data_IF_457299568552
#
_entry.id   IF_457299568552
#
_cell.length_a   1.000
_cell.length_b   1.000
_cell.length_c   1.000
_cell.angle_alpha   90.00
_cell.angle_beta   90.00
_cell.angle_gamma   90.00
#
_symmetry.space_group_name_H-M   'P 1'
#
loop_
_entity.id
_entity.type
_entity.pdbx_description
1 polymer ?
#
# COMPACT_ATOMS: atom_id res chain seq x y z
N UNK A 1 -26.53 -14.51 -8.04
CA UNK A 1 -24.73 -15.36 -7.33
C UNK A 1 -23.63 -13.91 -8.09
N UNK A 2 -22.86 -13.26 -7.44
CA UNK A 2 -22.14 -12.53 -7.82
C UNK A 2 -20.38 -13.14 -8.74
N UNK A 3 -20.09 -12.29 -9.73
CA UNK A 3 -18.93 -13.10 -9.90
C UNK A 3 -18.00 -12.75 -9.42
N UNK A 4 -17.84 -11.50 -8.45
CA UNK A 4 -16.55 -10.58 -7.40
C UNK A 4 -17.25 -11.04 -6.12
N UNK A 5 -15.98 -11.10 -5.39
CA UNK A 5 -16.53 -11.52 -3.62
C UNK A 5 -15.25 -10.31 -2.95
N UNK A 6 -15.77 -9.70 -2.27
CA UNK A 6 -14.64 -9.06 -1.51
C UNK A 6 -14.31 -9.46 0.09
N UNK A 7 -13.39 -8.84 0.69
CA UNK A 7 -13.16 -9.18 1.96
C UNK A 7 -12.32 -8.24 3.08
N UNK A 8 -13.15 -7.91 3.70
CA UNK A 8 -12.68 -6.42 4.59
C UNK A 8 -11.75 -7.52 5.94
N UNK A 9 -10.43 -6.74 5.98
CA UNK A 9 -10.21 -7.49 7.32
C UNK A 9 -10.80 -7.29 8.47
N UNK A 10 -10.87 -7.85 9.10
CA UNK A 10 -12.02 -7.97 10.27
C UNK A 10 -13.57 -7.84 10.07
N UNK A 11 -14.45 -8.05 9.09
CA UNK A 11 -14.96 -8.13 8.65
C UNK A 11 -15.77 -9.89 7.76
N UNK A 12 -16.99 -9.55 8.15
CA UNK A 12 -17.91 -10.70 7.34
C UNK A 12 -17.36 -10.67 5.47
N UNK A 13 -17.08 -11.43 4.62
CA UNK A 13 -17.40 -11.88 3.34
C UNK A 13 -18.34 -11.37 2.46
N UNK A 14 -18.40 -10.54 1.85
CA UNK A 14 -19.38 -9.37 1.05
C UNK A 14 -18.87 -9.91 -0.52
N UNK A 15 -20.34 -10.38 -0.82
CA UNK A 15 -20.74 -10.95 -2.58
C UNK A 15 -21.72 -9.86 -3.51
N UNK A 16 -22.23 -8.75 -2.82
CA UNK A 16 -23.02 -8.45 -3.04
C UNK A 16 -22.69 -7.14 -3.98
N UNK A 17 -22.26 -7.48 -5.00
CA UNK A 17 -21.86 -6.53 -5.86
C UNK A 17 -22.85 -6.09 -6.99
N UNK A 18 -23.54 -4.96 -6.39
CA UNK A 18 -24.54 -4.08 -7.90
C UNK A 18 -23.57 -3.95 -9.14
N UNK A 19 -24.50 -4.38 -10.39
CA UNK A 19 -24.03 -4.38 -11.75
C UNK A 19 -24.52 -3.06 -11.70
N UNK A 20 -24.03 -2.00 -12.53
CA UNK A 20 -24.36 -0.71 -12.94
C UNK A 20 -24.05 -0.66 -14.25
N UNK A 21 -23.20 -1.19 -14.89
CA UNK A 21 -23.20 -1.21 -16.57
C UNK A 21 -22.75 -2.35 -17.05
N UNK A 22 -22.97 -3.13 -18.29
CA UNK A 22 -22.20 -3.87 -18.79
C UNK A 22 -20.88 -3.72 -18.85
N UNK A 23 -20.42 -5.17 -17.80
CA UNK A 23 -18.65 -4.83 -16.97
C UNK A 23 -18.64 -4.06 -16.12
N UNK A 24 -19.30 -3.30 -15.65
CA UNK A 24 -19.08 -2.66 -14.17
C UNK A 24 -20.52 -2.78 -13.13
N UNK A 25 -18.93 -3.02 -11.91
CA UNK A 25 -19.78 -3.97 -10.88
C UNK A 25 -19.03 -2.20 -9.65
N UNK A 26 -20.19 -2.31 -8.73
CA UNK A 26 -19.90 -1.57 -7.46
C UNK A 26 -20.72 -2.11 -6.22
N UNK A 27 -19.85 -2.24 -5.05
CA UNK A 27 -20.39 -2.45 -3.44
C UNK A 27 -19.76 -1.68 -2.53
N UNK A 28 -20.88 -0.95 -1.90
CA UNK A 28 -20.70 -0.19 -0.80
C UNK A 28 -20.45 -0.82 0.25
N UNK A 29 -19.26 -0.04 1.25
CA UNK A 29 -18.68 -0.41 2.38
C UNK A 29 -19.09 0.73 3.50
N UNK A 30 -19.62 0.56 4.36
CA UNK A 30 -19.79 1.26 5.66
C UNK A 30 -18.22 1.56 6.29
N UNK A 31 -18.26 2.39 7.39
CA UNK A 31 -17.40 2.68 8.22
C UNK A 31 -15.87 2.45 7.53
N UNK A 32 -15.78 2.93 6.38
CA UNK A 32 -14.62 2.94 5.85
C UNK A 32 -12.97 3.64 6.21
N UNK A 33 -13.54 4.49 7.24
CA UNK A 33 -11.90 4.98 7.58
C UNK A 33 -11.38 3.85 8.58
N UNK A 34 -12.06 2.94 8.72
CA UNK A 34 -11.38 1.66 9.80
C UNK A 34 -10.58 0.79 8.80
N UNK A 35 -10.65 0.82 7.65
CA UNK A 35 -10.30 0.11 6.61
C UNK A 35 -9.14 -0.16 6.57
N UNK A 36 -8.48 -1.17 6.77
CA UNK A 36 -6.86 -1.04 6.45
C UNK A 36 -6.27 -1.98 4.96
N UNK A 37 -6.79 -2.91 5.07
CA UNK A 37 -6.65 -4.03 4.11
C UNK A 37 -7.59 -4.76 3.42
N UNK A 38 -8.19 -4.37 2.17
CA UNK A 38 -9.12 -5.07 1.60
C UNK A 38 -8.55 -6.00 0.76
N UNK A 39 -9.35 -7.27 0.46
CA UNK A 39 -9.00 -8.48 -0.64
C UNK A 39 -10.35 -8.20 -1.57
N UNK A 40 -9.64 -8.32 -2.87
CA UNK A 40 -11.02 -8.61 -4.22
C UNK A 40 -10.35 -10.03 -4.77
N UNK A 41 -11.71 -10.78 -5.34
CA UNK A 41 -11.54 -12.31 -5.45
C UNK A 41 -12.78 -12.32 -6.63
N UNK A 42 -12.49 -13.34 -7.75
CA UNK A 42 -12.92 -13.98 -8.43
C UNK A 42 -13.95 -15.04 -7.56
N UNK A 43 -15.50 -14.94 -7.37
CA UNK A 43 -16.00 -16.74 -6.55
C UNK A 43 -15.89 -18.07 -7.26
N UNK A 44 -15.58 -17.88 -8.97
CA UNK A 44 -15.32 -19.36 -9.12
C UNK A 44 -16.55 -19.47 -9.62
N UNK A 45 -17.99 -19.23 -9.76
CA UNK A 45 -19.28 -18.65 -9.90
C UNK A 45 -18.94 -18.72 -11.83
N UNK A 46 -18.22 -17.58 -12.51
CA UNK A 46 -17.70 -18.02 -13.84
C UNK A 46 -16.65 -17.19 -14.05
N UNK A 47 -15.90 -17.12 -15.37
CA UNK A 47 -14.62 -16.78 -16.00
C UNK A 47 -14.84 -15.51 -16.20
N UNK A 48 -14.11 -14.28 -15.98
CA UNK A 48 -14.13 -13.07 -17.16
C UNK A 48 -14.14 -13.78 -18.48
N UNK A 49 -14.60 -13.02 -19.11
CA UNK A 49 -14.04 -12.91 -20.83
C UNK A 49 -12.88 -13.19 -20.92
N UNK A 50 -12.59 -13.97 -22.20
CA UNK A 50 -11.00 -14.31 -22.40
C UNK A 50 -10.11 -13.05 -22.77
N UNK A 51 -9.27 -12.41 -22.59
CA UNK A 51 -8.16 -11.26 -22.51
C UNK A 51 -8.96 -10.42 -21.63
N UNK A 52 -9.39 -10.00 -21.30
CA UNK A 52 -9.76 -9.19 -19.71
C UNK A 52 -9.93 -9.52 -18.78
N UNK A 53 -9.20 -8.53 -17.71
CA UNK A 53 -9.23 -8.65 -16.78
C UNK A 53 -10.02 -7.43 -15.91
N UNK A 54 -10.58 -7.44 -14.57
CA UNK A 54 -11.36 -7.05 -13.38
C UNK A 54 -10.41 -5.71 -13.05
N UNK A 55 -10.12 -4.42 -13.32
CA UNK A 55 -9.53 -3.52 -12.77
C UNK A 55 -10.54 -2.65 -11.49
N UNK A 56 -9.36 -2.34 -10.37
CA UNK A 56 -10.09 -1.96 -8.87
C UNK A 56 -10.22 -0.86 -8.72
N UNK A 57 -11.35 -0.27 -8.66
CA UNK A 57 -11.30 1.35 -8.21
C UNK A 57 -11.89 1.14 -6.56
N UNK A 58 -11.03 2.51 -6.50
CA UNK A 58 -11.78 2.56 -4.91
C UNK A 58 -11.62 4.52 -4.50
N UNK A 59 -13.19 4.86 -4.15
CA UNK A 59 -13.61 6.30 -4.00
C UNK A 59 -14.53 6.19 -2.42
N UNK A 60 -13.34 7.21 -1.76
CA UNK A 60 -14.63 7.84 -0.46
C UNK A 60 -15.32 8.34 -0.24
N UNK A 61 -16.45 8.84 0.16
CA UNK A 61 -17.39 9.87 -0.25
C UNK A 61 -17.01 11.27 -0.10
N UNK A 62 -17.32 11.83 -0.67
CA UNK A 62 -16.93 13.60 -0.83
C UNK A 62 -17.21 14.16 0.13
N UNK A 63 -16.33 15.45 0.27
CA UNK A 63 -17.23 16.15 1.73
C UNK A 63 -16.73 17.82 0.53
N UNK A 64 -17.98 17.37 -0.62
CA UNK A 64 -18.23 18.40 -1.15
C UNK A 64 -17.34 18.43 -2.54
N UNK A 65 -18.11 18.15 -3.15
CA UNK A 65 -17.29 18.31 -4.79
C UNK A 65 -17.38 17.26 -5.52
N UNK A 66 -17.09 16.92 -6.39
CA UNK A 66 -17.20 15.68 -7.27
C UNK A 66 -16.43 14.35 -6.75
N UNK A 67 -17.18 13.01 -7.12
CA UNK A 67 -16.34 11.86 -6.84
C UNK A 67 -15.43 11.89 -7.34
N UNK A 68 -14.03 11.36 -6.19
CA UNK A 68 -12.48 10.99 -7.17
C UNK A 68 -12.52 9.55 -7.17
N UNK A 69 -12.28 8.64 -7.85
CA UNK A 69 -11.66 7.47 -8.31
C UNK A 69 -10.47 7.28 -8.02
N UNK A 70 -9.91 6.07 -7.06
CA UNK A 70 -8.62 5.60 -7.15
C UNK A 70 -8.26 4.56 -7.33
N UNK A 71 -7.53 4.41 -8.42
CA UNK A 71 -7.09 2.72 -9.12
C UNK A 71 -6.21 2.23 -8.04
N UNK A 72 -6.16 0.40 -7.49
CA UNK A 72 -5.40 0.10 -6.47
C UNK A 72 -4.91 -1.20 -7.17
N UNK A 73 -5.21 -1.41 -8.60
CA UNK A 73 -4.49 -2.32 -9.71
C UNK A 73 -5.79 -3.48 -9.73
N UNK A 74 -5.42 -4.76 -9.95
CA UNK A 74 -6.62 -5.30 -11.03
C UNK A 74 -6.74 -6.56 -10.45
N UNK A 75 -7.41 -7.86 -11.10
CA UNK A 75 -7.42 -9.07 -10.97
C UNK A 75 -7.62 -9.59 -12.50
N UNK A 76 -7.36 -10.82 -12.44
CA UNK A 76 -7.90 -11.24 -14.08
C UNK A 76 -8.10 -12.99 -13.70
N UNK A 77 -8.41 -13.86 -14.68
CA UNK A 77 -8.57 -15.50 -14.53
C UNK A 77 -6.91 -15.99 -14.42
N UNK A 78 -6.06 -15.81 -14.24
CA UNK A 78 -4.55 -15.88 -14.25
C UNK A 78 -4.12 -15.36 -13.06
N UNK A 79 -4.47 -14.33 -11.98
CA UNK A 79 -4.88 -14.02 -11.07
C UNK A 79 -6.22 -13.68 -10.16
N UNK A 80 -6.76 -14.26 -9.62
CA UNK A 80 -7.87 -14.42 -9.37
C UNK A 80 -8.41 -13.81 -8.24
N UNK A 81 -7.61 -13.01 -7.58
CA UNK A 81 -7.92 -12.25 -6.35
C UNK A 81 -6.06 -11.39 -6.32
N UNK A 82 -6.83 -10.31 -5.64
CA UNK A 82 -5.57 -9.39 -4.96
C UNK A 82 -5.92 -8.40 -3.20
N UNK A 83 -5.12 -8.49 -2.76
CA UNK A 83 -4.95 -7.66 -1.41
C UNK A 83 -4.66 -6.12 -1.67
N UNK A 84 -4.76 -4.93 -1.29
CA UNK A 84 -5.02 -4.00 -1.08
C UNK A 84 -4.82 -3.30 0.08
N UNK A 85 -4.25 -2.41 0.59
CA UNK A 85 -3.22 -1.76 1.94
C UNK A 85 -4.01 -0.33 1.71
N UNK A 86 -5.17 -0.04 2.56
CA UNK A 86 -5.67 1.12 2.09
C UNK A 86 -5.89 2.53 2.93
N UNK A 87 -5.20 2.02 4.22
CA UNK A 87 -4.38 2.91 5.50
C UNK A 87 -3.40 4.07 4.67
N UNK A 88 -2.92 3.66 3.63
CA UNK A 88 -2.13 4.71 3.56
C UNK A 88 -2.14 5.49 1.94
N UNK A 89 -3.27 4.83 1.47
CA UNK A 89 -4.05 5.62 0.10
C UNK A 89 -4.48 6.99 0.47
N UNK A 90 -4.80 7.19 1.35
CA UNK A 90 -5.60 8.61 1.81
C UNK A 90 -4.74 9.77 1.65
N UNK A 91 -3.46 9.59 1.98
CA UNK A 91 -2.60 10.07 2.00
C UNK A 91 -1.52 10.83 0.82
N UNK A 92 -1.84 9.90 -0.27
CA UNK A 92 -1.20 10.09 -1.62
C UNK A 92 -2.36 10.64 -2.25
N UNK A 93 -3.44 10.45 -2.55
CA UNK A 93 -4.54 11.24 -2.72
C UNK A 93 -4.01 12.88 -3.34
N UNK A 94 -3.42 13.65 -2.74
CA UNK A 94 -3.14 14.85 -2.87
C UNK A 94 -2.44 15.20 -3.59
N UNK A 95 -1.54 14.28 -4.47
CA UNK A 95 -0.54 14.89 -5.73
C UNK A 95 -0.16 13.60 -7.06
N UNK A 96 -1.37 13.08 -7.06
CA UNK A 96 -1.42 12.17 -8.83
C UNK A 96 -2.35 12.82 -9.28
N UNK A 97 -2.28 13.29 -10.46
CA UNK A 97 -3.03 13.95 -11.39
C UNK A 97 -4.27 12.96 -11.56
N UNK A 98 -5.53 13.32 -11.29
CA UNK A 98 -7.14 12.61 -11.26
C UNK A 98 -6.98 11.82 -12.80
N UNK A 99 -6.84 10.96 -12.39
CA UNK A 99 -7.11 10.08 -13.93
C UNK A 99 -8.92 10.41 -14.73
N UNK A 100 -8.96 10.57 -15.44
CA UNK A 100 -10.30 11.41 -16.08
C UNK A 100 -11.08 10.08 -15.70
N UNK A 101 -11.17 8.85 -14.78
CA UNK A 101 -11.92 8.00 -14.70
C UNK A 101 -13.35 8.11 -13.98
N UNK A 102 -14.62 8.03 -14.12
CA UNK A 102 -15.57 8.35 -14.09
C UNK A 102 -16.51 7.30 -14.31
N UNK A 103 -17.35 6.59 -13.12
CA UNK A 103 -18.65 6.17 -13.04
C UNK A 103 -19.77 6.61 -13.35
N UNK A 104 -19.10 6.46 -15.10
CA UNK A 104 -20.86 7.77 -15.42
C UNK A 104 -21.81 7.00 -15.29
N UNK A 105 -23.04 6.61 -14.32
CA UNK A 105 -23.80 5.92 -14.44
C UNK A 105 -25.35 7.17 -14.53
N UNK A 106 -24.96 7.46 -15.89
CA UNK A 106 -26.49 8.62 -15.97
C UNK A 106 -27.64 7.78 -16.27
N UNK A 107 -27.81 6.31 -16.39
CA UNK A 107 -28.70 5.73 -16.55
C UNK A 107 -29.65 4.55 -15.08
N UNK A 108 -28.76 4.96 -14.55
CA UNK A 108 -29.36 3.87 -13.06
C UNK A 108 -28.96 4.80 -11.72
N UNK A 109 -29.85 4.33 -10.95
CA UNK A 109 -30.44 5.25 -9.63
C UNK A 109 -29.59 5.22 -8.82
N UNK A 110 -28.15 6.16 -9.11
CA UNK A 110 -26.77 6.44 -8.63
C UNK A 110 -27.34 7.54 -7.32
N UNK A 111 -28.42 8.22 -7.33
CA UNK A 111 -29.05 8.31 -6.11
C UNK A 111 -28.84 7.47 -4.79
N UNK A 112 -28.63 6.26 -5.17
CA UNK A 112 -28.22 5.12 -3.84
C UNK A 112 -27.65 5.70 -3.23
N UNK A 113 -26.38 5.72 -4.39
CA UNK A 113 -24.83 5.61 -3.66
C UNK A 113 -24.55 7.25 -3.94
N UNK A 114 -25.22 8.01 -4.40
CA UNK A 114 -24.73 9.54 -4.10
C UNK A 114 -25.06 10.03 -2.73
N UNK A 115 -26.22 9.46 -2.46
CA UNK A 115 -26.95 9.65 -0.76
C UNK A 115 -25.88 8.62 0.33
N UNK A 116 -24.92 7.81 0.13
CA UNK A 116 -24.27 7.39 0.58
C UNK A 116 -23.59 7.74 2.21
N UNK A 117 -23.69 7.51 3.40
CA UNK A 117 -23.46 8.15 4.79
C UNK A 117 -21.91 8.42 4.64
N UNK A 118 -21.88 9.56 5.51
CA UNK A 118 -20.92 10.22 5.99
C UNK A 118 -20.12 8.86 6.60
N UNK A 119 -18.78 8.62 6.02
CA UNK A 119 -17.50 7.48 6.67
C UNK A 119 -18.24 6.38 5.88
N UNK A 120 -18.44 6.27 4.54
CA UNK A 120 -18.87 5.20 3.47
C UNK A 120 -17.85 5.56 2.47
N UNK A 121 -17.26 4.00 1.72
CA UNK A 121 -16.54 4.94 0.27
C UNK A 121 -17.60 3.42 -0.47
N UNK A 122 -16.94 3.28 -1.60
CA UNK A 122 -17.53 2.50 -3.04
C UNK A 122 -16.02 1.82 -3.28
N UNK A 123 -16.55 0.19 -3.68
CA UNK A 123 -15.43 0.02 -4.79
C UNK A 123 -16.00 -0.86 -5.97
N UNK A 124 -15.12 0.05 -6.76
CA UNK A 124 -15.76 -0.23 -8.43
C UNK A 124 -14.98 -1.37 -8.80
N UNK A 125 -15.64 -2.13 -9.75
CA UNK A 125 -14.90 -3.37 -10.56
C UNK A 125 -15.38 -3.25 -11.90
N UNK A 126 -14.00 -2.66 -12.84
CA UNK A 126 -14.68 -2.24 -14.14
C UNK A 126 -13.79 -3.71 -15.06
N UNK A 127 -14.75 -3.94 -16.36
CA UNK A 127 -14.05 -5.65 -16.99
C UNK A 127 -13.56 -4.93 -18.22
N UNK A 128 -12.05 -5.14 -18.10
CA UNK A 128 -11.65 -4.28 -19.37
C UNK A 128 -10.33 -5.00 -19.97
N UNK A 129 -10.17 -4.93 -21.37
CA UNK A 129 -9.12 -5.11 -21.77
C UNK A 129 -7.67 -5.58 -21.06
N UNK A 130 -7.25 -6.46 -20.80
CA UNK A 130 -6.13 -7.30 -20.13
C UNK A 130 -4.74 -6.39 -20.78
N UNK A 131 -4.65 -6.08 -22.19
CA UNK A 131 -3.99 -4.83 -23.05
C UNK A 131 -3.69 -3.11 -21.97
N UNK A 132 -4.96 -2.69 -21.65
CA UNK A 132 -4.94 -1.60 -21.43
C UNK A 132 -4.69 -1.60 -19.69
N UNK A 133 -5.47 -2.36 -18.94
CA UNK A 133 -4.84 -2.94 -17.73
C UNK A 133 -3.44 -2.85 -17.42
N UNK A 134 -2.78 -3.67 -18.30
CA UNK A 134 -1.13 -3.79 -18.12
C UNK A 134 -0.41 -2.33 -18.33
N UNK A 135 -0.40 -1.72 -19.01
CA UNK A 135 -0.18 -0.57 -19.64
C UNK A 135 -0.32 0.26 -18.20
N UNK A 136 -1.86 0.33 -17.50
CA UNK A 136 -2.07 1.42 -16.46
C UNK A 136 -1.08 1.08 -15.33
N UNK A 137 -0.28 -0.41 -14.95
CA UNK A 137 0.10 -0.98 -14.24
C UNK A 137 1.54 -0.81 -14.10
N UNK A 138 2.06 -0.79 -15.68
CA UNK A 138 3.48 -0.16 -16.08
C UNK A 138 3.52 1.33 -15.26
N UNK A 139 2.75 2.07 -15.48
CA UNK A 139 3.22 3.59 -15.01
C UNK A 139 3.25 3.46 -13.31
N UNK A 140 2.32 2.65 -12.35
CA UNK A 140 2.27 2.65 -11.12
C UNK A 140 3.46 1.98 -10.44
N UNK A 141 3.71 0.79 -11.04
CA UNK A 141 4.63 0.10 -10.12
C UNK A 141 5.80 0.72 -10.19
N UNK A 142 6.23 1.29 -10.72
CA UNK A 142 7.30 2.60 -10.42
C UNK A 142 7.59 2.85 -9.08
N UNK A 143 6.00 3.02 -8.15
CA UNK A 143 6.15 3.34 -7.24
C UNK A 143 6.04 2.46 -6.14
N UNK A 144 5.91 1.11 -5.86
CA UNK A 144 5.85 -0.12 -4.79
C UNK A 144 7.07 -0.88 -4.50
N UNK A 145 8.23 -0.95 -5.60
CA UNK A 145 9.23 -0.75 -5.29
C UNK A 145 9.95 -0.57 -4.89
N UNK A 146 9.96 0.68 -3.64
CA UNK A 146 10.29 1.56 -2.79
C UNK A 146 10.29 0.97 -1.36
N UNK A 147 8.91 0.04 -1.48
CA UNK A 147 8.75 -0.21 -0.18
C UNK A 147 9.38 -1.72 0.35
N UNK A 148 9.39 -2.47 -0.57
CA UNK A 148 10.03 -3.80 -0.45
C UNK A 148 12.01 -4.01 0.11
N UNK A 149 12.10 -2.51 -0.87
CA UNK A 149 13.98 -2.54 -0.83
C UNK A 149 13.58 -1.51 0.41
N UNK A 150 12.81 -0.53 1.21
CA UNK A 150 13.22 -0.05 2.43
C UNK A 150 13.03 -1.09 3.88
N UNK A 151 12.70 -2.10 3.45
CA UNK A 151 12.63 -2.88 4.57
C UNK A 151 13.86 -4.02 4.84
N UNK A 152 14.32 -4.44 3.84
CA UNK A 152 15.88 -4.31 4.08
C UNK A 152 16.89 -3.82 3.90
N UNK A 153 16.62 -2.58 3.47
CA UNK A 153 17.75 -1.24 3.77
C UNK A 153 17.94 -0.73 5.21
N UNK A 154 16.68 -0.87 6.03
CA UNK A 154 16.74 -0.58 7.48
C UNK A 154 17.56 -1.72 8.40
N UNK A 155 17.71 -2.75 8.49
CA UNK A 155 19.00 -3.80 8.96
C UNK A 155 20.64 -3.29 8.74
N UNK A 156 20.40 -3.09 6.97
CA UNK A 156 21.55 -2.91 6.78
C UNK A 156 21.98 -1.02 7.05
N UNK A 157 21.32 -0.30 6.72
CA UNK A 157 21.99 1.05 7.23
C UNK A 157 22.15 1.13 8.55
N UNK A 158 21.31 0.40 9.62
CA UNK A 158 21.36 0.14 10.92
C UNK A 158 22.61 -0.45 11.43
N UNK A 159 22.97 -0.93 10.85
CA UNK A 159 24.21 -2.50 10.98
C UNK A 159 25.23 -1.57 10.95
N UNK A 160 25.41 -0.51 9.44
CA UNK A 160 26.69 0.45 9.15
C UNK A 160 27.16 1.49 10.46
N UNK A 161 25.65 2.47 10.56
CA UNK A 161 25.38 3.02 11.44
C UNK A 161 26.36 2.78 12.97
N UNK A 162 25.91 1.75 13.20
CA UNK A 162 26.22 0.98 14.97
C UNK A 162 27.68 0.56 14.80
N UNK A 163 28.39 0.04 13.59
CA UNK A 163 29.63 -0.27 13.18
C UNK A 163 30.42 1.07 13.27
N UNK A 164 29.88 1.64 12.01
CA UNK A 164 30.79 2.90 12.42
C UNK A 164 31.47 3.70 13.41
N UNK A 165 30.15 3.91 14.35
CA UNK A 165 30.08 4.50 15.49
C UNK A 165 31.07 3.50 16.71
N UNK A 166 31.04 2.39 16.80
CA UNK A 166 31.85 1.80 17.26
C UNK A 166 32.86 1.65 16.98
N UNK A 167 33.63 1.48 15.88
CA UNK A 167 34.90 1.89 15.42
C UNK A 167 35.37 3.54 15.49
N UNK A 168 34.53 4.64 15.83
CA UNK A 168 34.93 5.54 16.04
C UNK A 168 35.65 5.87 17.50
N UNK A 169 35.31 5.31 18.63
CA UNK A 169 36.14 4.74 19.68
C UNK A 169 36.87 3.69 20.26
N UNK A 170 37.00 2.73 18.62
CA UNK A 170 38.10 2.02 19.05
C UNK A 170 39.28 2.48 19.42
N UNK A 171 40.08 1.41 19.81
CA UNK A 171 41.77 1.91 21.06
C UNK A 171 42.30 0.98 20.54
N UNK A 172 43.59 0.83 19.98
CA UNK A 172 44.04 -0.16 19.58
C UNK A 172 45.03 -0.54 20.64
N UNK A 173 45.07 -1.62 21.52
CA UNK A 173 46.58 -1.90 22.54
C UNK A 173 46.99 -3.36 22.27
N UNK A 174 48.71 -2.82 22.28
CA UNK A 174 49.25 -4.10 21.88
C UNK A 174 48.88 -5.64 22.60
N UNK A 175 48.68 -6.44 21.96
CA UNK A 175 48.39 -7.71 22.62
C UNK A 175 50.04 -7.76 23.41
N UNK A 176 50.08 -8.59 24.95
CA UNK A 176 51.40 -8.65 25.45
C UNK A 176 51.44 -10.38 24.41
N UNK A 177 53.13 -9.97 24.56
CA UNK A 177 53.65 -11.09 23.54
C UNK A 177 53.51 -10.79 22.01
N UNK A 178 52.89 -9.90 21.26
CA UNK A 178 52.60 -10.07 19.65
C UNK A 178 52.85 -8.70 19.43
N UNK A 179 53.45 -8.59 18.08
CA UNK A 179 53.32 -6.91 17.09
C UNK A 179 51.72 -6.97 17.05
N UNK A 180 50.56 -7.60 17.28
CA UNK A 180 49.42 -7.61 16.71
C UNK A 180 48.43 -6.71 18.02
N UNK A 181 47.86 -5.59 17.41
CA UNK A 181 46.97 -4.51 17.77
C UNK A 181 45.39 -5.39 18.34
N UNK A 182 45.10 -5.10 19.28
CA UNK A 182 43.46 -5.10 19.55
C UNK A 182 42.81 -4.33 19.48
N UNK A 183 41.78 -3.98 18.60
CA UNK A 183 40.40 -3.07 18.56
C UNK A 183 39.69 -3.18 19.92
N UNK A 184 39.54 -2.66 21.04
CA UNK A 184 38.26 -2.50 22.06
C UNK A 184 37.33 -1.13 22.21
N UNK A 185 36.29 -1.56 22.20
CA UNK A 185 35.21 -0.61 22.34
C UNK A 185 34.92 -0.24 23.43
N UNK A 186 34.74 0.89 24.23
CA UNK A 186 34.04 1.23 25.33
C UNK A 186 32.94 0.77 25.94
N UNK A 187 32.36 -0.07 27.00
CA UNK A 187 30.92 -0.16 27.26
C UNK A 187 30.12 1.46 26.88
N UNK A 188 30.55 2.37 27.26
CA UNK A 188 30.17 3.45 27.31
C UNK A 188 29.46 3.93 26.27
N UNK A 189 30.37 3.95 25.57
CA UNK A 189 30.07 4.13 23.44
C UNK A 189 28.78 3.37 22.93
N UNK A 190 28.52 1.94 23.79
CA UNK A 190 27.26 1.50 23.07
C UNK A 190 26.03 1.98 23.70
N UNK A 191 26.17 2.50 24.93
CA UNK A 191 25.08 3.32 25.86
C UNK A 191 25.06 4.68 24.72
N UNK A 192 25.90 5.44 24.75
CA UNK A 192 25.78 6.96 24.05
C UNK A 192 25.27 6.78 22.42
N UNK A 193 25.43 5.69 21.75
CA UNK A 193 25.05 5.54 20.48
C UNK A 193 23.36 5.00 20.60
N UNK A 194 22.92 4.68 21.59
CA UNK A 194 21.84 3.97 21.87
C UNK A 194 20.98 5.22 22.08
N UNK A 195 21.44 5.76 23.05
CA UNK A 195 20.93 7.57 23.57
C UNK A 195 20.70 7.77 22.38
N UNK A 196 21.76 8.14 21.55
CA UNK A 196 21.78 9.16 20.29
C UNK A 196 21.01 8.57 19.37
N UNK A 197 20.74 7.41 18.98
CA UNK A 197 19.99 6.57 17.81
C UNK A 197 18.42 6.78 18.21
N UNK A 198 18.05 6.74 19.66
CA UNK A 198 16.82 6.78 20.04
C UNK A 198 15.92 8.36 20.24
N UNK A 199 16.97 9.32 20.14
CA UNK A 199 16.70 10.94 20.48
C UNK A 199 16.39 10.94 18.81
N UNK A 200 17.30 10.44 17.59
CA UNK A 200 17.09 10.49 16.19
C UNK A 200 16.40 10.06 15.70
N UNK A 201 15.63 8.57 16.35
CA UNK A 201 14.28 8.13 16.41
C UNK A 201 13.10 8.75 16.42
N UNK A 202 13.62 9.23 17.75
CA UNK A 202 12.09 10.12 18.24
C UNK A 202 11.59 11.23 17.69
N UNK A 203 12.68 12.20 17.14
CA UNK A 203 12.72 13.07 16.22
C UNK A 203 12.39 13.04 14.75
N UNK A 204 13.14 11.64 13.76
CA UNK A 204 12.66 11.35 12.89
C UNK A 204 12.37 9.85 12.59
N UNK A 205 11.46 9.81 12.38
CA UNK A 205 11.16 8.04 12.14
C UNK A 205 12.43 7.69 10.58
N UNK A 206 12.05 8.05 10.04
CA UNK A 206 12.86 7.70 8.83
C UNK A 206 14.09 8.49 8.77
N UNK A 207 14.81 9.04 9.57
CA UNK A 207 16.11 9.47 9.59
C UNK A 207 17.52 8.62 9.15
N UNK A 208 17.18 7.47 9.21
CA UNK A 208 18.33 6.46 9.42
C UNK A 208 18.03 5.99 7.65
N UNK A 209 17.13 6.47 6.55
CA UNK A 209 17.21 6.08 4.93
C UNK A 209 18.04 7.58 4.31
N UNK A 210 18.18 8.54 5.32
CA UNK A 210 19.45 9.49 4.75
C UNK A 210 20.62 9.52 5.36
N UNK A 211 20.79 8.28 6.40
CA UNK A 211 22.55 8.15 6.51
C UNK A 211 23.43 7.80 5.01
N UNK A 212 24.53 8.84 4.92
CA UNK A 212 25.26 8.40 3.98
C UNK A 212 26.08 6.95 4.17
#
# INVERSE_FOLDING_TARGET
>A
MSVFGLIIAGRMVQTDFTALKEMEYMIEIQDAESINHLVIFLTGLSPLPVNYGGSIYMSWTPIGGERQWNYLGFISNEKPSALFKIGQLTKHTQQQNPQNFSFNASNINTNIFNNSAVHSALIGVKVEPMIEILRRNENEETSTSEQLSSLALFPEKMLRNFVNFMHSFAVSFPKPNTTQYEEYVPAKSVTEWYTNFKRRLEANPNFWKTLP
#
